data_IF_660034216043
#
_entry.id   IF_660034216043
#
_cell.length_a   1.000
_cell.length_b   1.000
_cell.length_c   1.000
_cell.angle_alpha   90.00
_cell.angle_beta   90.00
_cell.angle_gamma   90.00
#
_symmetry.space_group_name_H-M   'P 1'
#
loop_
_entity.id
_entity.type
_entity.pdbx_description
1 polymer ?
#
# COMPACT_ATOMS: atom_id res chain seq x y z
N UNK A 1 -14.61 -11.50 21.86
CA UNK A 1 -14.17 -11.07 20.23
C UNK A 1 -12.53 -11.73 20.30
N UNK A 2 -12.72 -12.23 18.86
CA UNK A 2 -11.55 -12.64 18.78
C UNK A 2 -10.39 -11.34 18.37
N UNK A 3 -8.48 -11.38 18.58
CA UNK A 3 -7.95 -10.41 18.30
C UNK A 3 -7.88 -10.23 16.47
N UNK A 4 -8.88 -10.77 15.87
CA UNK A 4 -8.62 -10.50 14.67
C UNK A 4 -9.72 -9.33 14.36
N UNK A 5 -11.25 -9.55 15.12
CA UNK A 5 -12.21 -8.71 14.67
C UNK A 5 -12.00 -7.57 15.64
N UNK A 6 -11.42 -7.51 16.23
CA UNK A 6 -10.76 -6.16 17.12
C UNK A 6 -9.91 -5.62 15.76
N UNK A 7 -9.30 -6.09 15.32
CA UNK A 7 -8.35 -5.56 14.25
C UNK A 7 -9.00 -4.87 12.69
N UNK A 8 -9.82 -5.33 12.80
CA UNK A 8 -11.26 -5.34 11.45
C UNK A 8 -11.70 -4.20 11.50
N UNK A 9 -12.03 -4.26 12.88
CA UNK A 9 -12.89 -3.10 13.43
C UNK A 9 -12.41 -1.43 13.15
N UNK A 10 -10.99 -1.75 13.71
CA UNK A 10 -9.68 -0.72 13.33
C UNK A 10 -9.83 0.00 12.15
N UNK A 11 -9.52 -1.10 11.35
CA UNK A 11 -9.71 -0.92 10.11
C UNK A 11 -11.00 -0.23 9.64
N UNK A 12 -11.86 -0.92 9.55
CA UNK A 12 -13.07 -0.50 9.25
C UNK A 12 -13.49 0.89 9.66
N UNK A 13 -13.13 2.07 10.60
CA UNK A 13 -13.53 2.99 11.28
C UNK A 13 -12.62 3.67 10.17
N UNK A 14 -11.49 3.40 9.52
CA UNK A 14 -10.31 4.65 9.16
C UNK A 14 -10.66 4.91 7.71
N UNK A 15 -11.36 3.78 7.22
CA UNK A 15 -12.15 3.93 5.59
C UNK A 15 -13.37 4.56 5.44
N UNK A 16 -13.56 5.66 4.77
CA UNK A 16 -14.54 6.21 4.21
C UNK A 16 -14.87 6.58 2.79
N UNK A 17 -15.78 5.56 2.72
CA UNK A 17 -16.13 5.52 1.12
C UNK A 17 -16.65 6.94 0.58
N UNK A 18 -16.64 7.75 1.15
CA UNK A 18 -16.51 9.13 0.57
C UNK A 18 -15.19 10.19 0.39
N UNK A 19 -14.03 9.41 0.94
CA UNK A 19 -12.78 10.00 1.00
C UNK A 19 -12.11 10.04 -0.66
N UNK A 20 -11.34 11.29 -0.61
CA UNK A 20 -10.66 11.14 -2.36
C UNK A 20 -9.83 10.30 -2.43
N UNK A 21 -9.66 9.94 -3.10
CA UNK A 21 -8.68 9.35 -3.83
C UNK A 21 -6.61 9.25 -3.04
N UNK A 22 -6.86 10.39 -2.91
CA UNK A 22 -5.02 10.71 -2.52
C UNK A 22 -4.95 10.45 -0.88
N UNK A 23 -6.50 10.52 -0.13
CA UNK A 23 -6.33 10.63 1.46
C UNK A 23 -6.37 9.19 1.61
N UNK A 24 -7.67 8.49 0.62
CA UNK A 24 -7.78 6.85 0.53
C UNK A 24 -6.06 6.22 0.28
N UNK A 25 -5.22 6.45 0.11
CA UNK A 25 -3.84 6.28 -0.72
C UNK A 25 -3.14 6.43 0.55
N UNK A 26 -3.17 7.66 1.37
CA UNK A 26 -2.18 7.98 2.24
C UNK A 26 -2.70 6.67 3.54
N UNK A 27 -3.91 6.94 3.61
CA UNK A 27 -4.56 6.01 4.83
C UNK A 27 -4.01 4.45 4.57
N UNK A 28 -4.13 3.62 3.74
CA UNK A 28 -3.54 2.53 2.99
C UNK A 28 -2.37 2.70 3.24
N UNK A 29 -1.58 3.67 3.26
CA UNK A 29 0.12 3.65 3.14
C UNK A 29 0.06 3.13 4.59
N UNK A 30 -0.71 4.32 5.58
CA UNK A 30 0.01 4.25 6.90
C UNK A 30 -0.46 2.45 6.84
N UNK A 31 -1.56 2.28 7.10
CA UNK A 31 -1.70 0.85 7.52
C UNK A 31 -0.87 -0.04 7.24
N UNK A 32 -0.48 -0.25 6.10
CA UNK A 32 0.39 -0.84 5.27
C UNK A 32 2.07 -1.25 6.18
N UNK A 33 2.28 -0.11 6.54
CA UNK A 33 4.00 0.47 7.13
C UNK A 33 3.52 -0.08 8.44
N UNK A 34 2.53 0.33 9.77
CA UNK A 34 1.74 -0.76 10.65
C UNK A 34 1.66 -2.33 10.45
N UNK A 35 1.78 -2.70 9.20
CA UNK A 35 1.19 -4.10 9.37
C UNK A 35 2.77 -4.45 9.46
N UNK A 36 3.69 -4.19 8.18
CA UNK A 36 5.00 -4.59 8.34
C UNK A 36 5.98 -4.44 9.14
N UNK A 37 5.62 -2.92 10.15
CA UNK A 37 6.45 -2.99 11.68
C UNK A 37 5.86 -3.90 12.80
N UNK A 38 4.52 -4.72 12.49
CA UNK A 38 4.16 -5.47 13.34
C UNK A 38 4.79 -7.37 12.75
N UNK A 39 5.55 -6.85 11.68
CA UNK A 39 6.08 -8.53 11.46
C UNK A 39 5.01 -9.09 11.01
N UNK A 40 3.67 -8.80 10.45
CA UNK A 40 2.80 -9.65 10.12
C UNK A 40 3.21 -10.37 8.59
N UNK A 41 2.63 -11.38 8.31
CA UNK A 41 3.18 -12.16 7.07
C UNK A 41 2.18 -11.50 5.95
N UNK A 42 2.42 -11.10 4.63
CA UNK A 42 2.13 -10.87 3.27
C UNK A 42 1.12 -11.07 2.97
N UNK A 43 1.03 -12.47 3.24
CA UNK A 43 -0.97 -12.77 2.31
C UNK A 43 -2.11 -12.32 3.63
N UNK A 44 -1.61 -12.06 4.98
CA UNK A 44 -2.52 -11.39 5.76
C UNK A 44 -2.75 -9.68 5.16
N UNK A 45 -1.68 -9.24 5.18
CA UNK A 45 -1.36 -7.68 4.58
C UNK A 45 -2.39 -7.65 2.73
N UNK A 46 -2.14 -8.48 2.56
CA UNK A 46 -2.88 -8.39 0.67
C UNK A 46 -4.25 -8.48 0.82
N UNK A 47 -4.58 -9.33 2.20
CA UNK A 47 -5.74 -9.68 2.19
C UNK A 47 -6.41 -8.43 2.78
N UNK A 48 -6.02 -8.21 3.82
CA UNK A 48 -6.60 -6.42 4.42
C UNK A 48 -6.82 -5.25 3.68
N UNK A 49 -5.49 -5.33 2.38
CA UNK A 49 -5.32 -4.28 1.53
C UNK A 49 -6.75 -4.18 0.29
N UNK A 50 -7.24 -5.36 0.50
CA UNK A 50 -8.62 -5.83 -0.53
C UNK A 50 -9.66 -5.33 0.25
N UNK A 51 -9.38 -5.68 1.67
CA UNK A 51 -11.06 -5.61 2.26
C UNK A 51 -10.92 -3.73 2.10
N UNK A 52 -9.70 -2.79 2.91
CA UNK A 52 -10.15 -1.71 2.68
C UNK A 52 -10.01 -1.17 1.55
N UNK A 53 -9.59 -1.32 0.03
CA UNK A 53 -10.39 -1.22 -1.15
C UNK A 53 -11.61 -1.39 -1.70
N UNK A 54 -11.99 -2.44 -1.62
CA UNK A 54 -13.29 -2.93 -1.07
C UNK A 54 -14.30 -2.03 -0.27
N UNK A 55 -14.13 -1.52 0.49
CA UNK A 55 -15.01 -0.60 1.69
C UNK A 55 -14.79 0.78 0.95
N UNK A 56 -14.02 1.10 0.31
CA UNK A 56 -13.79 2.18 0.00
C UNK A 56 -14.56 2.66 -1.18
N UNK A 57 -15.05 1.90 -1.61
CA UNK A 57 -15.54 1.47 -2.99
C UNK A 57 -15.16 1.53 -4.60
N UNK A 58 -14.03 1.92 -4.34
CA UNK A 58 -12.52 1.54 -5.26
C UNK A 58 -12.40 0.25 -5.90
N UNK A 59 -11.98 0.52 -7.06
CA UNK A 59 -11.35 -0.58 -7.94
C UNK A 59 -9.88 -0.99 -7.45
N UNK A 60 -9.00 -1.60 -7.37
CA UNK A 60 -7.22 -2.07 -7.21
C UNK A 60 -6.42 -0.79 -8.81
N UNK A 61 -7.62 -1.33 -9.67
CA UNK A 61 -7.25 -0.46 -10.82
C UNK A 61 -7.26 0.90 -10.62
N UNK A 62 -8.31 1.46 -9.95
CA UNK A 62 -7.95 3.20 -9.86
C UNK A 62 -7.06 3.37 -8.82
N UNK A 63 -6.83 2.48 -7.60
CA UNK A 63 -5.72 3.03 -6.84
C UNK A 63 -3.86 2.97 -7.32
N UNK A 64 -4.00 1.60 -8.67
CA UNK A 64 -2.78 1.79 -9.53
C UNK A 64 -2.96 2.63 -9.92
N UNK A 65 -3.72 3.54 -11.23
CA UNK A 65 -3.61 4.20 -11.82
C UNK A 65 -3.36 5.39 -11.42
N UNK A 66 -3.86 6.11 -9.98
CA UNK A 66 -3.53 7.09 -9.13
C UNK A 66 -2.07 7.26 -9.37
N UNK A 67 -1.31 6.00 -8.24
CA UNK A 67 -0.14 5.74 -7.85
C UNK A 67 0.72 5.88 -9.12
N UNK A 68 0.09 5.50 -9.99
CA UNK A 68 1.39 5.62 -11.32
C UNK A 68 1.29 7.09 -12.24
N UNK A 69 0.30 7.99 -11.28
CA UNK A 69 0.33 9.00 -12.00
C UNK A 69 1.38 9.66 -10.97
N UNK A 70 0.92 9.66 -10.01
CA UNK A 70 1.81 10.54 -8.93
C UNK A 70 2.91 9.89 -8.17
N UNK A 71 3.77 9.74 -8.97
CA UNK A 71 4.95 9.05 -8.57
C UNK A 71 6.30 10.37 -7.79
N UNK A 72 5.97 11.63 -7.82
CA UNK A 72 6.38 12.80 -7.69
C UNK A 72 7.00 12.37 -5.85
N UNK A 73 5.74 11.79 -5.07
CA UNK A 73 6.33 11.90 -3.43
C UNK A 73 7.00 10.49 -3.54
N UNK A 74 8.11 10.05 -2.44
CA UNK A 74 8.99 9.02 -2.36
C UNK A 74 8.06 8.03 -1.69
N UNK A 75 6.43 8.43 -1.02
CA UNK A 75 5.80 7.41 -0.17
C UNK A 75 4.93 6.61 -0.90
N UNK A 76 4.33 7.56 -2.34
CA UNK A 76 3.79 6.37 -3.09
C UNK A 76 4.59 5.50 -4.15
N UNK A 77 5.86 6.22 -4.74
CA UNK A 77 7.08 5.43 -5.40
C UNK A 77 6.83 3.72 -4.39
N UNK A 78 7.03 4.00 -3.15
CA UNK A 78 7.61 2.97 -2.42
C UNK A 78 6.36 2.02 -2.16
N UNK A 79 4.90 2.87 -2.02
CA UNK A 79 3.54 2.02 -2.00
C UNK A 79 3.09 1.72 -3.71
N UNK A 80 3.78 2.10 -4.70
CA UNK A 80 3.55 1.47 -6.15
C UNK A 80 4.74 0.25 -6.28
N UNK A 81 6.35 0.15 -5.73
CA UNK A 81 6.48 -0.84 -5.63
C UNK A 81 6.23 -2.19 -4.59
N UNK A 82 5.67 -1.80 -4.02
CA UNK A 82 5.28 -2.80 -2.94
C UNK A 82 3.67 -3.83 -3.95
N UNK A 83 3.11 -3.04 -4.43
CA UNK A 83 2.02 -3.16 -5.21
C UNK A 83 2.19 -4.28 -6.65
N UNK A 84 3.37 -4.25 -7.13
CA UNK A 84 4.47 -4.86 -8.02
C UNK A 84 5.17 -5.79 -7.54
N UNK A 85 5.52 -5.59 -6.58
CA UNK A 85 6.49 -6.93 -5.97
C UNK A 85 5.64 -7.89 -5.35
N UNK A 86 5.01 -7.88 -4.92
CA UNK A 86 3.97 -8.94 -4.38
C UNK A 86 2.71 -9.34 -5.36
N UNK A 87 2.68 -8.82 -6.33
CA UNK A 87 1.43 -8.86 -7.46
C UNK A 87 0.39 -8.61 -7.12
N UNK A 88 -0.12 -7.87 -6.38
CA UNK A 88 -1.34 -7.44 -5.58
C UNK A 88 -2.38 -7.35 -6.53
N UNK A 89 -1.80 -6.57 -7.90
CA UNK A 89 -2.59 -6.63 -9.38
C UNK A 89 -2.61 -7.62 -10.09
N UNK A 90 -2.56 -9.29 -9.67
CA UNK A 90 -2.01 -10.68 -10.89
C UNK A 90 -1.79 -9.82 -12.23
N UNK A 91 -0.31 -8.88 -12.04
CA UNK A 91 -0.07 -8.61 -13.34
C UNK A 91 0.88 -9.66 -13.81
N UNK A 92 1.64 -9.76 -14.79
CA UNK A 92 2.12 -10.40 -15.86
C UNK A 92 3.82 -10.94 -14.89
N UNK A 93 4.28 -11.62 -14.90
CA UNK A 93 5.55 -12.21 -13.82
C UNK A 93 6.77 -11.06 -14.37
N UNK A 94 6.82 -10.28 -15.47
CA UNK A 94 7.70 -9.84 -15.68
C UNK A 94 7.67 -8.43 -15.07
N UNK A 95 6.59 -8.09 -14.18
CA UNK A 95 5.90 -6.76 -13.63
C UNK A 95 7.32 -7.09 -11.98
N UNK A 96 7.35 -8.06 -11.67
CA UNK A 96 8.48 -8.11 -11.03
C UNK A 96 9.79 -7.12 -10.91
N UNK A 97 10.34 -6.90 -11.75
CA UNK A 97 11.59 -6.13 -12.20
C UNK A 97 11.19 -4.40 -11.68
N UNK A 98 9.50 -3.94 -12.30
CA UNK A 98 9.12 -3.05 -12.53
C UNK A 98 9.29 -2.66 -11.05
N UNK A 99 8.35 -3.48 -9.87
CA UNK A 99 8.60 -3.41 -8.68
C UNK A 99 9.87 -3.25 -7.60
N UNK A 100 10.90 -4.61 -8.34
CA UNK A 100 12.17 -4.53 -7.74
C UNK A 100 12.57 -3.22 -7.97
N UNK A 101 12.61 -2.26 -8.96
CA UNK A 101 13.00 -0.67 -9.32
C UNK A 101 12.41 0.09 -8.56
N UNK A 102 11.33 0.42 -8.35
CA UNK A 102 10.53 1.06 -7.35
C UNK A 102 10.78 0.72 -6.22
N UNK A 103 11.07 -0.28 -5.37
CA UNK A 103 11.57 -0.42 -4.18
C UNK A 103 12.83 -0.05 -3.96
N UNK A 104 13.74 -0.13 -4.96
CA UNK A 104 15.31 0.14 -4.99
C UNK A 104 14.92 1.95 -4.81
N UNK A 105 14.45 2.73 -5.76
CA UNK A 105 14.07 3.79 -5.97
C UNK A 105 13.68 4.58 -4.38
N UNK A 106 12.63 3.44 -3.95
CA UNK A 106 11.96 4.50 -2.53
C UNK A 106 12.80 3.87 -1.21
N UNK A 107 13.77 3.02 -1.57
CA UNK A 107 14.90 2.86 -0.70
C UNK A 107 16.00 3.70 -0.41
N UNK A 108 16.31 4.06 -2.03
CA UNK A 108 17.23 5.08 -2.13
C UNK A 108 16.85 6.44 -1.33
N UNK A 109 15.75 6.67 -1.71
CA UNK A 109 15.39 8.01 -1.10
C UNK A 109 14.83 7.87 0.43
N UNK A 110 14.33 6.91 0.72
CA UNK A 110 14.77 6.52 2.69
C UNK A 110 16.08 6.74 3.29
N UNK A 111 17.48 5.93 2.04
CA UNK A 111 18.47 5.86 2.86
C UNK A 111 19.26 7.36 2.55
N UNK A 112 18.83 8.36 1.63
CA UNK A 112 18.84 9.67 1.23
C UNK A 112 18.38 10.25 2.01
N UNK A 113 17.66 10.15 2.92
CA UNK A 113 16.86 10.69 3.63
C UNK A 113 17.20 10.72 5.09
N UNK A 114 17.68 9.96 5.54
CA UNK A 114 18.78 9.22 6.81
C UNK A 114 19.83 9.59 6.66
N UNK A 115 20.35 9.90 5.92
CA UNK A 115 21.97 10.40 5.38
C UNK A 115 21.69 11.75 5.77
N UNK A 116 21.02 12.50 5.89
CA UNK A 116 20.55 13.88 5.47
C UNK A 116 19.84 14.57 6.91
N UNK A 117 19.41 13.75 7.79
CA UNK A 117 18.83 13.90 8.28
C UNK A 117 19.72 13.64 10.11
#
# INVERSE_FOLDING_TARGET
>A
MSKTDDEFLYISEMIDSTDKINNLIDKLFILLIKQLDEGKNFDKMKHYLNICITLSTRSTDDIFNWLNENQNESKYVLFLGIFYYYNILNLDKNTSNKGFKCLIKAASYHLILQLYL
#
